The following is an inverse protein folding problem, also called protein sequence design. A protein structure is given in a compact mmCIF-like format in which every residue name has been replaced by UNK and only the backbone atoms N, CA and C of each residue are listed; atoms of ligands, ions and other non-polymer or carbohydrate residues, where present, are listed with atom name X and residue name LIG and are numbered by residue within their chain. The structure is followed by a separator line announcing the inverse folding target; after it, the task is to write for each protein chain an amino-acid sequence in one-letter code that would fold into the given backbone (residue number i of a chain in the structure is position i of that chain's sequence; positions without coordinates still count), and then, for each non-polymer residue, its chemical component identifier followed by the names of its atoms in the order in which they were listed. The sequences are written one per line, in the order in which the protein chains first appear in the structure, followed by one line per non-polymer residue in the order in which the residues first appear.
data_IF_139600067222
#
_entry.id   IF_139600067222
#
_cell.length_a   1.000
_cell.length_b   1.000
_cell.length_c   1.000
_cell.angle_alpha   90.00
_cell.angle_beta   90.00
_cell.angle_gamma   90.00
#
_symmetry.space_group_name_H-M   'P 1'
#
loop_
_entity.id
_entity.type
_entity.pdbx_description
1 polymer ?
#
# COMPACT_ATOMS: atom_id res chain seq x y z
N UNK A 1 19.71 34.98 2.20
CA UNK A 1 19.24 34.00 1.75
C UNK A 1 19.82 32.89 2.55
N UNK A 2 19.71 31.80 3.53
CA UNK A 2 20.11 30.70 3.82
C UNK A 2 19.59 29.48 3.31
N UNK A 3 20.09 28.63 2.42
CA UNK A 3 19.98 27.63 1.74
C UNK A 3 20.31 26.41 2.53
N UNK A 4 19.24 26.07 3.21
CA UNK A 4 19.64 24.62 4.19
C UNK A 4 18.94 23.14 3.26
N UNK A 5 20.09 22.58 3.19
CA UNK A 5 19.86 20.87 2.48
C UNK A 5 19.17 20.08 3.71
N UNK A 6 17.37 19.75 3.20
CA UNK A 6 17.28 18.65 4.30
C UNK A 6 16.97 17.53 4.02
N UNK A 7 17.25 16.43 4.87
CA UNK A 7 17.17 14.81 3.72
C UNK A 7 15.72 14.79 4.08
N UNK A 8 14.56 14.25 2.93
CA UNK A 8 13.14 14.20 2.93
C UNK A 8 13.06 13.16 1.97
N UNK A 9 12.03 12.43 2.55
CA UNK A 9 11.38 10.88 2.28
C UNK A 9 10.24 10.93 1.90
N UNK A 10 9.54 10.20 1.23
CA UNK A 10 8.07 10.23 0.89
C UNK A 10 7.63 8.54 1.54
N UNK A 11 7.04 8.45 3.03
CA UNK A 11 5.91 7.10 3.09
C UNK A 11 5.30 6.58 2.03
N UNK A 12 4.82 5.32 2.71
CA UNK A 12 3.95 3.87 1.93
C UNK A 12 2.36 4.81 1.75
N UNK A 13 2.32 6.10 2.68
CA UNK A 13 0.88 6.77 2.56
C UNK A 13 1.03 7.76 2.11
N UNK A 14 1.82 8.47 1.14
CA UNK A 14 2.10 9.76 0.62
C UNK A 14 2.35 11.29 1.64
N UNK A 15 2.67 11.01 2.82
CA UNK A 15 3.44 11.51 3.28
C UNK A 15 4.81 12.10 3.19
N UNK A 16 5.00 13.64 3.64
CA UNK A 16 6.53 13.98 3.05
C UNK A 16 6.84 14.45 4.95
N UNK A 17 7.74 13.20 4.45
CA UNK A 17 8.99 13.39 6.08
C UNK A 17 10.47 14.01 5.93
N UNK A 18 10.24 15.02 6.85
CA UNK A 18 11.67 15.65 6.52
C UNK A 18 12.85 15.27 7.58
N UNK A 19 14.05 14.72 7.61
CA UNK A 19 14.70 14.95 8.73
C UNK A 19 15.27 16.31 8.98
N UNK A 20 15.00 16.70 10.45
CA UNK A 20 15.50 17.99 11.12
C UNK A 20 17.00 17.25 11.31
N UNK A 21 18.14 18.45 10.83
CA UNK A 21 19.24 17.77 11.36
C UNK A 21 19.42 18.30 12.75
N UNK A 22 20.38 17.69 13.64
CA UNK A 22 20.58 17.74 15.02
C UNK A 22 20.55 19.18 15.52
N UNK A 23 21.61 20.29 14.63
CA UNK A 23 21.73 21.20 14.82
C UNK A 23 20.71 22.69 14.82
N UNK A 24 19.67 22.14 14.15
CA UNK A 24 18.48 22.72 14.18
C UNK A 24 17.42 22.10 15.09
N UNK A 25 17.69 20.87 15.86
CA UNK A 25 16.14 20.54 16.64
C UNK A 25 15.86 21.53 17.99
N UNK A 26 14.38 21.47 18.34
CA UNK A 26 13.48 22.63 18.69
C UNK A 26 13.70 23.98 18.11
N UNK A 27 14.58 24.14 16.90
CA UNK A 27 13.88 25.63 16.21
C UNK A 27 12.63 25.30 15.71
N UNK A 28 11.73 26.44 15.58
CA UNK A 28 11.10 26.84 14.62
C UNK A 28 11.21 27.74 13.30
N UNK A 29 11.01 26.28 12.54
CA UNK A 29 11.39 26.90 10.87
C UNK A 29 10.15 27.83 10.26
N UNK A 30 9.84 28.73 9.65
CA UNK A 30 9.24 29.41 9.25
C UNK A 30 9.76 29.68 7.72
N UNK A 31 8.92 29.27 6.50
CA UNK A 31 9.33 28.98 4.99
C UNK A 31 8.35 28.91 4.48
N UNK A 32 8.43 28.85 3.22
CA UNK A 32 8.02 28.33 2.05
C UNK A 32 8.39 26.88 1.10
N UNK A 33 7.86 26.41 1.39
CA UNK A 33 8.61 25.20 0.73
C UNK A 33 8.52 25.05 -0.92
N UNK A 34 9.43 25.22 -1.80
CA UNK A 34 9.95 24.80 -3.38
C UNK A 34 10.31 23.67 -3.45
N UNK A 35 9.44 22.68 -3.76
CA UNK A 35 9.66 21.36 -4.57
C UNK A 35 8.99 21.41 -5.48
N UNK A 36 9.68 21.01 -6.34
CA UNK A 36 9.92 20.57 -8.06
C UNK A 36 9.69 18.85 -8.01
N UNK A 37 8.26 18.18 -8.28
CA UNK A 37 7.91 16.80 -8.31
C UNK A 37 8.53 16.67 -10.02
N UNK A 38 9.99 16.64 -10.04
CA UNK A 38 9.90 15.81 -11.26
C UNK A 38 8.79 14.58 -11.03
N UNK A 39 7.84 14.54 -12.07
CA UNK A 39 7.11 12.98 -12.25
C UNK A 39 8.16 12.00 -12.82
N UNK A 40 9.16 11.77 -12.01
CA UNK A 40 9.40 10.40 -12.72
C UNK A 40 8.98 9.30 -12.37
N UNK A 41 8.53 9.13 -13.72
CA UNK A 41 7.23 8.38 -14.21
C UNK A 41 6.99 7.68 -13.14
N UNK A 42 5.77 7.69 -12.62
CA UNK A 42 4.88 7.26 -11.59
C UNK A 42 4.19 6.16 -12.66
N UNK A 43 4.47 4.99 -12.72
CA UNK A 43 4.29 4.04 -13.97
C UNK A 43 2.88 4.13 -13.51
N UNK A 44 1.89 5.22 -15.15
CA UNK A 44 0.43 5.37 -14.69
C UNK A 44 0.09 3.73 -15.22
N UNK A 45 -0.25 3.41 -14.16
CA UNK A 45 -1.36 2.04 -14.03
C UNK A 45 -2.20 2.05 -15.18
N UNK A 46 -1.96 1.42 -16.54
CA UNK A 46 -3.25 1.41 -17.47
C UNK A 46 -4.35 0.56 -17.09
N UNK A 47 -4.03 -0.16 -15.97
CA UNK A 47 -5.32 -1.31 -15.94
C UNK A 47 -6.64 -0.55 -15.64
N UNK A 48 -7.82 -1.16 -16.32
CA UNK A 48 -9.02 -1.07 -15.92
C UNK A 48 -9.37 -0.62 -15.14
N UNK A 49 -9.88 0.54 -14.13
CA UNK A 49 -9.86 0.79 -12.52
C UNK A 49 -10.94 0.10 -12.47
N UNK A 50 -10.64 -0.86 -11.21
CA UNK A 50 -11.70 -1.77 -10.68
C UNK A 50 -12.02 -1.27 -9.74
N UNK A 51 -13.46 -1.37 -9.94
CA UNK A 51 -14.54 -0.72 -9.22
C UNK A 51 -14.47 -1.83 -7.78
N UNK A 52 -14.31 -1.20 -7.11
CA UNK A 52 -14.11 -1.99 -5.55
C UNK A 52 -15.00 -1.99 -4.60
N UNK A 53 -16.12 -1.07 -5.40
CA UNK A 53 -17.60 -1.51 -4.90
C UNK A 53 -18.30 -2.84 -5.43
N UNK A 54 -18.61 -3.27 -6.72
CA UNK A 54 -18.30 -4.22 -7.63
C UNK A 54 -17.87 -5.14 -6.90
N UNK A 55 -16.28 -5.03 -6.51
CA UNK A 55 -15.35 -6.38 -5.90
C UNK A 55 -16.16 -7.02 -4.22
N UNK A 56 -16.19 -5.73 -3.73
CA UNK A 56 -17.02 -5.79 -2.17
C UNK A 56 -17.81 -6.71 -1.94
N UNK A 57 -19.38 -5.93 -3.40
CA UNK A 57 -20.49 -7.08 -3.67
C UNK A 57 -20.37 -8.33 -3.82
N UNK A 58 -19.51 -8.25 -4.58
CA UNK A 58 -19.69 -9.96 -5.22
C UNK A 58 -19.01 -10.97 -3.76
N UNK A 59 -17.65 -10.42 -3.23
CA UNK A 59 -17.21 -11.11 -1.80
C UNK A 59 -18.50 -11.54 -0.97
N UNK A 60 -19.21 -10.33 -0.88
CA UNK A 60 -20.39 -10.23 0.27
C UNK A 60 -21.04 -11.60 -0.44
N UNK A 61 -21.68 -11.84 -1.66
CA UNK A 61 -22.61 -12.82 -2.21
C UNK A 61 -22.12 -13.85 -1.90
N UNK A 62 -20.52 -14.58 -2.28
CA UNK A 62 -19.78 -15.32 -2.39
C UNK A 62 -20.12 -15.95 -0.44
N UNK A 63 -19.80 -15.01 0.03
CA UNK A 63 -19.63 -15.98 1.47
C UNK A 63 -21.09 -15.49 1.97
N UNK A 64 -22.25 -15.35 1.31
CA UNK A 64 -23.68 -15.66 2.24
C UNK A 64 -23.66 -16.98 1.38
N UNK A 65 -22.88 -17.60 0.42
CA UNK A 65 -23.30 -18.78 -0.06
C UNK A 65 -23.55 -20.04 0.90
N UNK A 66 -24.28 -21.44 0.92
CA UNK A 66 -24.54 -22.53 1.16
C UNK A 66 -23.10 -23.17 1.04
N UNK A 67 -22.49 -23.62 2.06
CA UNK A 67 -21.53 -24.57 1.66
C UNK A 67 -21.71 -25.54 1.37
N UNK A 68 -21.44 -26.34 -0.02
CA UNK A 68 -21.45 -27.45 -0.20
C UNK A 68 -20.42 -28.70 -0.20
N UNK A 69 -19.41 -28.40 -0.07
CA UNK A 69 -18.37 -29.40 0.97
C UNK A 69 -17.84 -28.84 2.00
N UNK A 70 -17.77 -29.48 2.79
CA UNK A 70 -16.96 -28.99 4.54
C UNK A 70 -15.54 -29.71 4.01
N UNK A 71 -14.88 -30.33 3.05
CA UNK A 71 -13.68 -30.30 2.96
C UNK A 71 -13.05 -29.14 2.81
N UNK A 72 -11.09 -28.81 3.43
CA UNK A 72 -10.36 -27.92 3.00
C UNK A 72 -10.12 -28.12 1.59
N UNK A 73 -9.48 -27.20 1.29
CA UNK A 73 -8.86 -26.95 -0.32
C UNK A 73 -7.85 -28.35 -0.02
N UNK A 74 -7.05 -28.52 1.02
CA UNK A 74 -5.62 -29.55 0.57
C UNK A 74 -6.58 -30.64 0.27
N UNK A 75 -7.61 -31.17 1.33
CA UNK A 75 -8.33 -32.35 0.95
C UNK A 75 -9.24 -32.58 -0.52
N UNK A 76 -9.68 -31.27 -0.52
CA UNK A 76 -10.39 -31.44 -1.85
C UNK A 76 -9.05 -31.63 -3.30
N UNK A 77 -8.15 -31.50 -3.01
CA UNK A 77 -6.70 -31.47 -4.29
C UNK A 77 -5.95 -32.44 -3.85
N UNK A 78 -6.74 -33.38 -2.61
CA UNK A 78 -5.63 -35.01 -2.32
C UNK A 78 -4.39 -34.58 -1.65
N UNK A 79 -4.80 -33.45 -0.85
CA UNK A 79 -3.11 -32.71 0.00
C UNK A 79 -3.64 -33.49 1.13
N UNK A 80 -2.08 -34.07 1.86
CA UNK A 80 -2.76 -33.96 3.48
C UNK A 80 -1.73 -32.76 4.22
N UNK A 81 -2.40 -32.82 5.80
CA UNK A 81 -2.33 -31.36 6.39
C UNK A 81 -0.60 -31.07 6.27
N UNK A 82 0.25 -31.80 5.71
CA UNK A 82 1.48 -31.22 5.59
C UNK A 82 2.03 -30.75 4.19
N UNK A 83 1.46 -30.80 3.29
CA UNK A 83 0.93 -30.47 1.55
C UNK A 83 1.64 -31.58 0.81
N UNK A 84 1.56 -33.10 1.35
CA UNK A 84 2.25 -33.99 0.58
C UNK A 84 1.03 -34.86 0.21
N UNK A 85 1.05 -34.84 -1.68
CA UNK A 85 -0.31 -36.17 -2.11
C UNK A 85 -0.67 -37.59 -1.76
N UNK A 86 -1.65 -37.49 -1.54
CA UNK A 86 -1.37 -38.89 -0.87
C UNK A 86 -2.30 -39.76 -1.92
#
# INVERSE_FOLDING_TARGET
MQQINFDAYVDENGVLCLKMPPNLAGMEIKGQLFYQIHLASLPKFQGKKVDINAVRNICNQIRNLPNLDSRTPDEIIGYNEFGIPE
#
